data_IF_190777911033
#
_entry.id   IF_190777911033
#
_cell.length_a   1.000
_cell.length_b   1.000
_cell.length_c   1.000
_cell.angle_alpha   90.00
_cell.angle_beta   90.00
_cell.angle_gamma   90.00
#
_symmetry.space_group_name_H-M   'P 1'
#
loop_
_entity.id
_entity.type
_entity.pdbx_description
1 polymer ?
#
# COMPACT_ATOMS: atom_id res chain seq x y z
N UNK A 1 -80.77 -30.37 -1.92
CA UNK A 1 -79.05 -31.30 -1.30
C UNK A 1 -78.03 -30.86 -1.91
N UNK A 2 -77.72 -29.25 -2.49
CA UNK A 2 -76.82 -28.49 -3.40
C UNK A 2 -76.07 -27.60 -2.05
N UNK A 3 -76.66 -27.25 -1.18
CA UNK A 3 -76.08 -26.41 -0.34
C UNK A 3 -74.79 -27.06 0.81
N UNK A 4 -74.96 -28.33 0.08
CA UNK A 4 -73.40 -29.17 1.40
C UNK A 4 -71.98 -28.90 0.75
N UNK A 5 -72.05 -28.38 -0.54
CA UNK A 5 -70.36 -28.62 -1.19
C UNK A 5 -69.95 -27.33 -1.16
N UNK A 6 -70.40 -26.45 -1.09
CA UNK A 6 -69.66 -25.04 -1.42
C UNK A 6 -68.78 -24.69 0.13
N UNK A 7 -69.29 -25.69 1.41
CA UNK A 7 -68.94 -25.39 2.92
C UNK A 7 -67.56 -26.11 2.78
N UNK A 8 -67.66 -27.30 2.38
CA UNK A 8 -66.47 -28.03 2.16
C UNK A 8 -64.89 -27.80 1.09
N UNK A 9 -65.04 -26.92 0.11
CA UNK A 9 -64.02 -26.24 -0.52
C UNK A 9 -63.43 -24.85 0.20
N UNK A 10 -64.35 -24.13 0.96
CA UNK A 10 -63.72 -22.74 1.32
C UNK A 10 -63.01 -23.30 2.65
N UNK A 11 -63.41 -24.32 3.62
CA UNK A 11 -62.35 -24.98 4.50
C UNK A 11 -60.73 -25.32 3.99
N UNK A 12 -61.01 -25.79 2.74
CA UNK A 12 -59.69 -26.29 2.53
C UNK A 12 -58.70 -24.88 1.81
N UNK A 13 -59.44 -24.15 1.56
CA UNK A 13 -58.77 -23.30 1.06
C UNK A 13 -58.34 -22.40 2.10
N UNK A 14 -58.74 -22.11 3.10
CA UNK A 14 -58.46 -21.45 4.23
C UNK A 14 -57.30 -22.32 4.72
N UNK A 15 -57.43 -23.34 5.06
CA UNK A 15 -56.46 -24.31 6.07
C UNK A 15 -55.13 -24.16 5.04
N UNK A 16 -55.16 -24.24 3.47
CA UNK A 16 -53.97 -24.27 2.63
C UNK A 16 -53.47 -23.07 2.46
N UNK A 17 -54.75 -21.98 2.75
CA UNK A 17 -53.69 -20.09 3.17
C UNK A 17 -53.29 -20.31 3.87
N UNK A 18 -53.63 -21.18 5.62
CA UNK A 18 -53.01 -20.79 6.73
C UNK A 18 -51.81 -21.60 7.15
N UNK A 19 -51.56 -22.92 6.06
CA UNK A 19 -50.38 -23.93 5.42
C UNK A 19 -49.15 -22.55 5.16
N UNK A 20 -49.84 -21.85 4.20
CA UNK A 20 -48.64 -21.33 3.42
C UNK A 20 -48.03 -19.76 4.56
N UNK A 21 -48.80 -19.33 4.65
CA UNK A 21 -48.72 -18.22 5.71
C UNK A 21 -47.36 -18.98 6.67
N UNK A 22 -48.22 -20.00 7.76
CA UNK A 22 -47.36 -20.42 8.53
C UNK A 22 -45.64 -21.09 8.06
N UNK A 23 -46.27 -21.11 6.46
CA UNK A 23 -44.50 -21.81 6.18
C UNK A 23 -43.78 -20.99 5.48
N UNK A 24 -44.19 -19.36 5.22
CA UNK A 24 -44.00 -18.40 5.17
C UNK A 24 -43.02 -17.75 6.34
N UNK A 25 -43.93 -18.25 7.43
CA UNK A 25 -43.22 -18.10 8.41
C UNK A 25 -42.33 -18.36 9.55
N UNK A 26 -41.97 -19.70 9.09
CA UNK A 26 -41.58 -20.57 9.42
C UNK A 26 -40.22 -21.00 8.50
N UNK A 27 -39.98 -20.34 7.10
CA UNK A 27 -38.90 -20.19 5.97
C UNK A 27 -38.85 -18.70 5.84
N UNK A 28 -39.42 -17.79 6.64
CA UNK A 28 -38.82 -16.54 7.30
C UNK A 28 -37.84 -17.24 8.36
N UNK A 29 -37.13 -18.15 8.10
CA UNK A 29 -35.73 -18.33 8.73
C UNK A 29 -35.30 -16.67 8.62
N UNK A 30 -35.00 -16.47 10.03
CA UNK A 30 -34.06 -15.50 10.17
C UNK A 30 -32.86 -15.65 9.92
N UNK A 31 -32.07 -15.24 8.92
CA UNK A 31 -31.04 -15.35 8.14
C UNK A 31 -30.17 -14.76 9.30
N UNK A 32 -29.79 -16.10 10.09
CA UNK A 32 -28.39 -15.80 10.89
C UNK A 32 -27.57 -15.90 10.21
N UNK A 33 -27.28 -14.54 9.83
CA UNK A 33 -25.84 -13.94 9.34
C UNK A 33 -24.88 -14.83 9.95
N UNK A 34 -24.22 -15.43 9.59
CA UNK A 34 -23.31 -16.04 10.67
C UNK A 34 -22.18 -14.95 11.12
N UNK A 35 -21.86 -15.01 12.39
CA UNK A 35 -21.09 -13.88 13.14
C UNK A 35 -19.78 -14.24 12.28
N UNK A 36 -19.76 -12.97 11.59
CA UNK A 36 -17.92 -12.84 11.10
C UNK A 36 -17.16 -12.77 12.17
N UNK A 37 -16.70 -13.92 11.75
CA UNK A 37 -15.34 -14.29 12.94
C UNK A 37 -14.15 -13.55 12.41
N UNK A 38 -13.48 -13.02 12.57
CA UNK A 38 -12.29 -12.15 12.27
C UNK A 38 -11.33 -12.93 13.44
N UNK A 39 -9.76 -13.87 12.40
CA UNK A 39 -8.87 -14.56 13.17
C UNK A 39 -8.07 -13.59 14.43
N UNK A 40 -7.72 -11.79 13.16
CA UNK A 40 -6.91 -11.02 14.10
C UNK A 40 -7.60 -9.77 13.75
N UNK A 41 -7.16 -9.07 14.35
CA UNK A 41 -6.93 -7.77 14.30
C UNK A 41 -6.00 -7.30 12.89
N UNK A 42 -6.75 -6.11 12.18
CA UNK A 42 -6.39 -6.01 11.07
C UNK A 42 -6.07 -4.56 10.99
N UNK A 43 -4.52 -3.71 10.56
CA UNK A 43 -4.79 -2.48 10.22
C UNK A 43 -4.69 -2.22 8.49
N UNK A 44 -5.97 -1.14 7.85
CA UNK A 44 -5.93 -1.05 6.58
C UNK A 44 -5.17 0.88 6.17
N UNK A 45 -4.36 0.47 5.46
CA UNK A 45 -3.95 1.78 5.58
C UNK A 45 -4.59 2.07 3.47
N UNK A 46 -4.89 2.76 2.85
CA UNK A 46 -5.65 3.28 1.80
C UNK A 46 -4.92 4.57 1.38
N UNK A 47 -4.32 3.84 0.49
CA UNK A 47 -3.05 4.94 0.08
C UNK A 47 -3.21 5.09 -1.61
N UNK A 48 -3.59 6.39 -1.77
CA UNK A 48 -3.80 7.24 -3.19
C UNK A 48 -4.79 6.94 -3.59
N UNK A 49 -4.63 7.93 -5.04
CA UNK A 49 -3.74 8.90 -5.56
C UNK A 49 -3.78 10.11 -5.08
N UNK A 50 -2.87 10.57 -4.77
CA UNK A 50 -2.48 11.94 -4.60
C UNK A 50 -2.69 12.96 -5.74
N UNK A 51 -3.71 14.12 -5.32
CA UNK A 51 -3.79 15.41 -6.46
C UNK A 51 -4.72 15.03 -7.53
N UNK A 52 -5.31 13.77 -7.57
CA UNK A 52 -6.24 13.35 -8.13
C UNK A 52 -7.61 13.69 -7.95
N UNK A 53 -8.08 14.67 -7.87
CA UNK A 53 -9.68 15.12 -7.11
C UNK A 53 -10.57 14.56 -7.21
N UNK A 54 -10.43 13.36 -8.41
CA UNK A 54 -11.45 12.16 -8.78
C UNK A 54 -11.75 11.11 -8.09
N UNK A 55 -10.60 10.62 -6.99
CA UNK A 55 -11.04 9.69 -6.52
C UNK A 55 -12.15 9.24 -5.34
N UNK A 56 -13.25 8.50 -5.88
CA UNK A 56 -14.02 8.19 -5.14
C UNK A 56 -13.54 7.60 -3.72
N UNK A 57 -12.73 6.93 -3.23
CA UNK A 57 -12.28 6.76 -2.18
C UNK A 57 -11.72 8.20 -1.32
N UNK A 58 -11.55 9.39 -1.87
CA UNK A 58 -11.40 10.38 -0.90
C UNK A 58 -12.62 10.91 -0.45
N UNK A 59 -13.95 10.94 -1.45
CA UNK A 59 -15.23 11.19 -1.33
C UNK A 59 -15.84 10.05 -0.01
N UNK A 60 -15.78 8.49 -0.62
CA UNK A 60 -15.56 7.87 0.29
C UNK A 60 -15.80 8.24 2.42
N UNK A 61 -13.97 8.28 1.98
CA UNK A 61 -13.98 8.79 3.53
C UNK A 61 -14.38 10.09 3.79
N UNK A 62 -14.41 10.81 3.34
CA UNK A 62 -14.60 12.30 3.66
C UNK A 62 -16.49 11.94 4.36
N UNK A 63 -17.15 11.57 3.36
CA UNK A 63 -18.55 11.33 3.35
C UNK A 63 -18.75 10.26 4.59
N UNK A 64 -17.83 9.42 4.72
CA UNK A 64 -18.17 8.60 5.76
C UNK A 64 -17.76 8.50 6.98
N UNK A 65 -16.20 9.30 7.27
CA UNK A 65 -15.76 9.43 8.51
C UNK A 65 -16.74 10.71 8.99
N UNK A 66 -17.48 11.67 7.95
CA UNK A 66 -18.33 13.22 8.75
C UNK A 66 -20.00 12.34 9.05
N UNK A 67 -19.98 11.47 8.61
CA UNK A 67 -21.52 10.79 8.87
C UNK A 67 -21.44 9.90 10.14
N UNK A 68 -20.32 9.48 10.12
CA UNK A 68 -19.77 7.88 11.09
C UNK A 68 -19.32 7.98 12.11
N UNK A 69 -18.50 8.71 12.92
CA UNK A 69 -18.40 8.99 13.85
C UNK A 69 -19.11 9.04 15.27
N UNK A 70 -20.64 9.79 15.00
CA UNK A 70 -21.35 9.57 15.89
C UNK A 70 -22.22 8.40 15.98
N UNK A 71 -22.11 7.74 17.47
CA UNK A 71 -22.51 7.07 17.97
C UNK A 71 -23.89 6.57 17.43
N UNK A 72 -24.16 5.89 17.09
CA UNK A 72 -25.60 4.98 16.48
C UNK A 72 -26.15 5.87 15.04
N UNK A 73 -25.22 6.35 14.76
CA UNK A 73 -25.45 6.51 12.93
C UNK A 73 -25.62 5.20 12.17
N UNK A 74 -26.54 4.85 11.52
CA UNK A 74 -26.66 3.66 11.01
C UNK A 74 -25.92 3.03 9.47
N UNK A 75 -24.79 4.10 9.68
CA UNK A 75 -23.78 3.63 8.30
C UNK A 75 -22.65 2.83 9.63
N UNK A 76 -22.65 3.15 10.73
CA UNK A 76 -21.59 2.56 11.41
C UNK A 76 -22.18 0.99 11.74
N UNK A 77 -23.13 0.80 11.32
CA UNK A 77 -24.13 -0.80 11.23
C UNK A 77 -23.49 -1.76 10.47
N UNK A 78 -23.40 -0.87 9.17
CA UNK A 78 -22.69 -1.69 7.67
C UNK A 78 -21.03 -1.91 8.17
N UNK A 79 -20.49 -0.86 8.79
CA UNK A 79 -18.74 -1.34 9.02
C UNK A 79 -18.32 -0.86 10.42
N UNK A 80 -19.31 -1.74 11.16
CA UNK A 80 -19.04 -1.29 12.79
C UNK A 80 -17.93 -2.31 13.45
N UNK A 81 -17.33 -3.28 12.72
CA UNK A 81 -15.94 -3.70 12.83
C UNK A 81 -14.98 -3.12 12.78
N UNK A 82 -15.07 -1.84 12.30
CA UNK A 82 -14.15 -1.34 11.78
C UNK A 82 -14.48 0.25 12.04
N UNK A 83 -13.00 0.79 12.69
CA UNK A 83 -12.76 2.04 13.36
C UNK A 83 -11.74 3.27 12.28
N UNK A 84 -12.56 3.98 12.18
CA UNK A 84 -11.64 5.54 11.33
C UNK A 84 -10.82 5.98 12.77
N UNK A 85 -9.86 6.55 13.04
CA UNK A 85 -9.36 7.04 14.04
C UNK A 85 -9.34 8.70 13.49
N UNK A 86 -10.32 9.13 14.29
CA UNK A 86 -10.74 11.15 13.87
C UNK A 86 -9.87 11.89 15.30
N UNK A 87 -8.83 12.74 15.11
CA UNK A 87 -8.11 13.32 16.64
C UNK A 87 -9.34 14.51 17.05
N UNK A 88 -9.39 14.58 17.63
CA UNK A 88 -10.59 15.39 18.35
C UNK A 88 -10.72 16.94 18.57
N UNK A 89 -10.41 17.32 17.65
CA UNK A 89 -10.09 18.45 16.99
C UNK A 89 -11.08 18.50 15.67
N UNK A 90 -11.17 20.12 14.98
CA UNK A 90 -12.24 20.12 13.40
C UNK A 90 -11.39 19.82 12.19
N UNK A 91 -10.37 18.74 12.36
CA UNK A 91 -9.71 18.49 11.15
C UNK A 91 -10.23 17.59 10.42
N UNK A 92 -10.42 17.99 8.97
CA UNK A 92 -11.60 16.56 8.15
C UNK A 92 -10.75 15.42 8.47
N UNK A 93 -11.31 14.51 8.87
CA UNK A 93 -10.80 13.10 8.83
C UNK A 93 -9.64 12.40 8.17
N UNK A 94 -9.39 12.62 6.62
CA UNK A 94 -8.61 11.81 5.67
C UNK A 94 -7.09 13.08 5.60
N UNK A 95 -7.61 14.34 5.74
CA UNK A 95 -6.66 15.23 5.50
C UNK A 95 -5.28 15.13 6.92
N UNK A 96 -6.12 14.72 7.99
CA UNK A 96 -5.14 14.95 9.00
C UNK A 96 -3.78 14.15 8.92
N UNK A 97 -3.99 12.31 8.51
CA UNK A 97 -2.99 11.68 8.39
C UNK A 97 -1.94 12.36 7.35
N UNK A 98 -2.67 13.22 6.37
CA UNK A 98 -1.14 13.58 5.62
C UNK A 98 -0.24 14.40 6.23
N UNK A 99 -0.97 14.86 7.31
CA UNK A 99 0.18 15.77 8.36
C UNK A 99 1.31 15.36 8.89
N UNK A 100 1.20 13.50 8.89
CA UNK A 100 2.34 13.21 9.48
C UNK A 100 3.19 12.90 8.73
N UNK A 101 3.01 13.74 7.11
CA UNK A 101 4.18 13.32 6.19
C UNK A 101 4.41 14.78 5.64
N UNK A 102 3.64 15.84 6.29
CA UNK A 102 3.34 17.15 5.83
C UNK A 102 4.38 18.08 6.78
N UNK A 103 4.31 17.24 8.00
CA UNK A 103 4.70 18.23 8.90
C UNK A 103 5.40 17.21 10.44
N UNK A 104 6.10 16.22 9.94
CA UNK A 104 6.79 15.48 10.22
C UNK A 104 7.55 16.07 11.52
N UNK A 105 8.11 16.91 11.65
CA UNK A 105 8.44 17.79 12.90
C UNK A 105 8.13 17.96 13.85
N UNK A 106 6.72 18.37 14.05
CA UNK A 106 5.24 19.09 14.61
C UNK A 106 5.30 17.54 15.81
N UNK A 107 6.02 17.31 16.65
CA UNK A 107 5.49 16.41 17.78
C UNK A 107 4.47 16.63 18.39
N UNK A 108 3.65 17.25 18.32
CA UNK A 108 2.67 17.26 19.30
C UNK A 108 1.40 17.00 18.19
N UNK A 109 0.93 17.68 17.17
CA UNK A 109 0.28 17.13 16.42
C UNK A 109 0.49 15.10 15.98
N UNK A 110 1.81 15.19 15.60
CA UNK A 110 1.81 13.56 15.45
C UNK A 110 1.62 12.85 16.62
N UNK A 111 1.83 13.21 18.30
CA UNK A 111 1.40 12.57 19.07
C UNK A 111 -0.17 12.01 18.96
N UNK A 112 -0.70 13.40 19.00
CA UNK A 112 -2.36 13.45 19.32
C UNK A 112 -3.10 12.95 18.29
N UNK A 113 -2.42 12.45 16.74
CA UNK A 113 -2.73 11.34 15.89
C UNK A 113 -2.41 10.14 16.41
N UNK A 114 -1.52 9.68 16.86
CA UNK A 114 -1.06 8.46 17.16
C UNK A 114 -1.70 8.11 18.31
N UNK A 115 -2.33 8.83 19.32
CA UNK A 115 -3.20 8.60 20.80
C UNK A 115 -4.17 8.10 19.98
N UNK A 116 -5.02 8.66 19.14
CA UNK A 116 -6.32 8.51 18.58
C UNK A 116 -6.47 7.47 17.97
N UNK A 117 -5.25 7.14 16.83
CA UNK A 117 -4.96 5.86 16.16
C UNK A 117 -5.14 4.80 17.68
N UNK A 118 -4.27 4.70 18.53
CA UNK A 118 -4.48 3.35 19.83
C UNK A 118 -5.93 3.91 20.20
N UNK A 119 -6.32 4.84 20.75
CA UNK A 119 -7.91 4.85 20.71
C UNK A 119 -8.72 3.75 20.30
N UNK A 120 -8.77 4.14 19.15
CA UNK A 120 -9.67 3.39 18.11
C UNK A 120 -9.28 2.32 18.10
N UNK A 121 -8.27 1.79 17.74
CA UNK A 121 -7.47 0.35 17.48
C UNK A 121 -7.58 -0.68 19.12
N UNK A 122 -7.88 0.30 20.26
CA UNK A 122 -8.31 -0.71 21.31
C UNK A 122 -9.86 -0.80 21.11
N UNK A 123 -11.16 0.21 20.85
CA UNK A 123 -12.31 0.07 20.85
C UNK A 123 -12.34 -0.83 19.61
N UNK A 124 -11.35 -1.35 18.22
CA UNK A 124 -11.77 -1.96 17.13
C UNK A 124 -12.65 -3.61 17.45
N UNK A 125 -13.59 -3.87 17.25
CA UNK A 125 -13.26 -5.25 16.91
C UNK A 125 -13.03 -5.92 16.28
N UNK A 126 -12.87 -5.72 14.58
CA UNK A 126 -11.58 -5.83 13.77
C UNK A 126 -10.42 -5.18 13.50
N UNK A 127 -10.49 -3.80 13.50
CA UNK A 127 -9.39 -3.07 12.76
C UNK A 127 -9.59 -2.11 12.74
N UNK A 128 -8.62 -0.92 12.78
CA UNK A 128 -8.21 0.23 12.00
C UNK A 128 -8.38 0.82 10.34
N UNK A 129 -8.75 1.54 9.88
CA UNK A 129 -8.64 2.23 8.75
C UNK A 129 -7.96 3.28 8.62
N UNK A 130 -6.73 3.86 7.91
CA UNK A 130 -6.47 5.45 7.92
C UNK A 130 -6.15 5.09 6.29
N UNK A 131 -6.97 6.68 5.86
CA UNK A 131 -7.04 7.02 4.80
C UNK A 131 -5.90 8.28 4.42
N UNK A 132 -5.27 8.10 3.50
CA UNK A 132 -4.23 9.51 3.04
C UNK A 132 -4.19 9.56 1.83
N UNK A 133 -4.61 10.60 0.86
CA UNK A 133 -3.85 10.64 -0.47
C UNK A 133 -2.26 10.56 -0.45
N UNK A 134 -1.27 11.19 0.49
CA UNK A 134 0.48 11.16 0.64
C UNK A 134 0.61 9.92 0.77
N UNK A 135 -0.49 8.77 1.45
CA UNK A 135 0.45 7.35 1.52
C UNK A 135 0.99 6.58 0.56
N UNK A 136 0.67 7.06 -0.91
CA UNK A 136 1.20 7.22 -2.29
C UNK A 136 2.69 7.18 -2.49
N UNK A 137 3.43 8.33 -1.30
CA UNK A 137 4.47 8.89 -1.30
C UNK A 137 5.32 8.09 -0.78
N UNK A 138 5.69 7.11 -1.83
CA UNK A 138 6.72 6.05 -1.43
C UNK A 138 7.74 5.38 -2.40
N UNK A 139 9.05 5.09 -2.25
CA UNK A 139 9.73 5.18 -3.41
C UNK A 139 10.97 6.21 -3.69
N UNK A 140 12.25 6.10 -4.50
CA UNK A 140 13.32 6.65 -4.86
C UNK A 140 12.78 8.20 -5.07
N UNK A 141 11.70 8.72 -5.85
CA UNK A 141 11.84 9.94 -6.79
C UNK A 141 10.45 10.57 -5.76
N UNK A 142 9.92 10.03 -4.67
CA UNK A 142 8.80 10.45 -3.75
C UNK A 142 9.18 12.16 -3.36
N UNK A 143 8.50 12.77 -3.14
CA UNK A 143 8.43 14.19 -2.20
C UNK A 143 8.35 14.01 -0.94
N UNK A 144 7.37 13.12 -0.77
CA UNK A 144 7.31 12.69 0.98
C UNK A 144 7.07 11.60 1.49
N UNK A 145 8.04 11.00 2.71
CA UNK A 145 8.49 9.38 2.53
C UNK A 145 6.83 9.18 3.76
N UNK A 146 6.10 8.46 2.86
CA UNK A 146 4.98 7.77 3.61
C UNK A 146 5.08 6.28 4.82
N UNK A 147 6.49 5.49 4.00
CA UNK A 147 6.77 4.40 4.80
C UNK A 147 7.25 4.67 6.36
N UNK A 148 7.80 5.84 6.62
CA UNK A 148 8.25 6.26 7.57
C UNK A 148 7.04 6.76 9.27
N UNK A 149 6.36 7.32 8.58
CA UNK A 149 5.12 7.72 9.32
C UNK A 149 4.50 6.51 9.65
N UNK A 150 3.84 5.60 8.62
CA UNK A 150 3.35 4.36 8.57
C UNK A 150 3.57 3.53 9.53
N UNK A 151 4.94 2.74 9.39
CA UNK A 151 5.95 2.05 10.08
C UNK A 151 5.32 2.26 11.64
N UNK A 152 5.42 3.68 11.85
CA UNK A 152 5.60 4.02 13.21
C UNK A 152 4.10 3.63 13.87
N UNK A 153 3.45 4.35 13.17
CA UNK A 153 1.96 3.60 13.33
C UNK A 153 1.98 1.90 13.25
N UNK A 154 2.18 0.94 12.59
CA UNK A 154 2.51 -0.64 12.60
C UNK A 154 3.19 -0.53 13.70
N UNK A 155 4.40 -0.11 14.07
CA UNK A 155 5.05 -0.28 15.37
C UNK A 155 4.64 -0.39 16.48
N UNK A 156 3.54 1.01 16.89
CA UNK A 156 3.04 1.36 17.83
C UNK A 156 1.80 0.72 18.09
N UNK A 157 0.95 0.29 17.33
CA UNK A 157 0.18 -0.40 17.36
C UNK A 157 0.50 -2.20 17.71
N UNK A 158 1.66 -2.17 18.04
CA UNK A 158 2.32 -3.73 18.09
C UNK A 158 1.86 -4.85 16.63
N UNK A 159 1.27 -4.36 15.55
CA UNK A 159 0.91 -5.06 14.50
C UNK A 159 2.14 -5.81 13.41
N UNK A 160 1.92 -7.06 13.39
CA UNK A 160 2.68 -8.05 12.55
C UNK A 160 2.17 -7.83 10.99
N UNK A 161 3.67 -7.81 10.44
CA UNK A 161 4.13 -7.04 9.09
C UNK A 161 2.26 -8.05 7.89
N UNK A 162 1.97 -9.05 8.82
CA UNK A 162 0.74 -10.25 7.96
C UNK A 162 -0.02 -9.46 7.81
N UNK A 163 -0.57 -9.09 9.30
CA UNK A 163 -1.60 -8.47 9.57
C UNK A 163 -1.88 -6.54 8.48
N UNK A 164 -0.90 -6.23 8.21
CA UNK A 164 -0.82 -4.94 7.26
C UNK A 164 -1.83 -5.18 6.00
N UNK A 165 -2.60 -4.54 6.11
CA UNK A 165 -3.08 -4.64 4.48
C UNK A 165 -3.19 -2.79 3.40
N UNK A 166 -2.71 -2.63 2.53
CA UNK A 166 -2.67 -1.34 2.22
C UNK A 166 -3.52 -1.64 0.90
N UNK A 167 -4.53 -0.92 0.38
CA UNK A 167 -5.40 -0.76 -0.51
C UNK A 167 -5.10 0.53 -2.09
N UNK A 168 -5.41 0.37 -2.18
CA UNK A 168 -4.62 1.15 -3.90
C UNK A 168 -5.65 0.89 -5.21
N UNK A 169 -5.82 2.22 -5.17
CA UNK A 169 -6.79 1.93 -6.70
C UNK A 169 -5.91 2.21 -7.92
N UNK A 170 -6.11 1.49 -8.67
CA UNK A 170 -5.08 1.49 -10.04
C UNK A 170 -6.56 1.88 -11.47
N UNK A 171 -6.01 3.05 -11.75
CA UNK A 171 -7.05 3.65 -12.54
C UNK A 171 -6.37 3.28 -14.00
N UNK A 172 -7.40 2.94 -15.30
CA UNK A 172 -7.01 3.17 -16.39
C UNK A 172 -7.97 3.72 -17.29
N UNK A 173 -7.80 4.55 -18.49
CA UNK A 173 -6.69 4.98 -18.65
C UNK A 173 -6.01 6.51 -17.79
N UNK A 174 -4.50 6.57 -17.92
CA UNK A 174 -4.41 7.51 -16.98
C UNK A 174 -3.36 8.69 -17.39
N UNK A 175 -4.12 8.88 -18.68
CA UNK A 175 -3.93 10.29 -19.44
C UNK A 175 -4.65 11.24 -18.36
N UNK A 176 -5.93 10.54 -18.23
CA UNK A 176 -7.39 12.01 -17.56
C UNK A 176 -6.38 12.05 -15.96
N UNK A 177 -5.94 11.20 -15.73
CA UNK A 177 -5.68 11.78 -13.92
C UNK A 177 -4.15 12.38 -14.44
N UNK A 178 -3.12 12.12 -15.10
CA UNK A 178 -1.97 13.27 -15.72
C UNK A 178 -2.70 14.61 -15.31
N UNK A 179 -3.70 14.87 -16.24
CA UNK A 179 -4.60 16.30 -16.72
C UNK A 179 -5.16 16.52 -15.58
N UNK A 180 -5.76 15.83 -14.51
CA UNK A 180 -6.28 16.43 -13.22
C UNK A 180 -4.91 16.67 -12.47
N UNK A 181 -3.73 16.18 -12.22
CA UNK A 181 -2.81 16.68 -11.67
C UNK A 181 -2.12 18.07 -12.42
N UNK A 182 -2.37 18.17 -13.91
CA UNK A 182 -1.64 19.14 -14.11
C UNK A 182 -2.51 20.33 -13.97
N UNK A 183 -4.01 20.61 -13.88
CA UNK A 183 -4.94 21.19 -13.45
C UNK A 183 -5.59 21.67 -11.94
N UNK A 184 -4.56 20.50 -11.17
CA UNK A 184 -4.78 21.25 -10.17
C UNK A 184 -3.60 21.76 -9.12
N UNK A 185 -2.50 22.08 -10.03
CA UNK A 185 -1.17 22.33 -10.13
C UNK A 185 -1.09 23.66 -10.54
N UNK A 186 -1.61 23.57 -11.50
CA UNK A 186 -1.65 25.15 -12.20
C UNK A 186 -2.79 25.46 -13.38
N UNK A 187 -3.88 25.38 -12.97
CA UNK A 187 -5.54 25.54 -13.31
C UNK A 187 -5.03 26.72 -14.32
N UNK A 188 -4.25 27.80 -14.46
CA UNK A 188 -4.96 28.81 -15.11
C UNK A 188 -3.67 28.60 -16.39
N UNK A 189 -2.58 27.94 -16.80
CA UNK A 189 -1.33 27.52 -17.41
C UNK A 189 -1.88 26.57 -18.88
N UNK A 190 -1.81 26.35 -19.44
CA UNK A 190 -1.35 25.44 -20.90
C UNK A 190 -1.03 24.51 -20.32
N UNK A 191 -0.98 23.15 -21.21
CA UNK A 191 -0.37 21.79 -20.68
C UNK A 191 1.14 22.14 -21.22
N UNK A 192 1.42 22.62 -22.04
CA UNK A 192 2.84 23.25 -22.35
C UNK A 192 3.70 24.01 -21.34
N UNK A 193 3.04 25.29 -21.35
CA UNK A 193 3.43 25.98 -19.99
C UNK A 193 3.63 24.79 -19.03
N UNK A 194 2.72 24.17 -18.32
CA UNK A 194 2.73 23.40 -17.36
C UNK A 194 4.38 22.07 -17.10
N UNK A 195 4.54 21.91 -18.45
CA UNK A 195 5.27 20.98 -18.73
C UNK A 195 6.87 21.51 -18.52
N UNK A 196 6.96 23.16 -19.45
CA UNK A 196 8.25 23.16 -19.88
C UNK A 196 8.34 24.50 -18.90
N UNK A 197 7.79 25.13 -18.10
CA UNK A 197 8.07 25.44 -16.77
C UNK A 197 8.64 24.66 -15.38
N UNK A 198 8.57 23.04 -15.85
CA UNK A 198 9.00 22.29 -14.55
C UNK A 198 10.52 21.67 -15.39
N UNK A 199 10.57 22.18 -16.50
CA UNK A 199 12.10 21.66 -17.15
C UNK A 199 13.06 22.68 -16.55
N UNK A 200 12.76 23.86 -16.81
CA UNK A 200 13.36 25.31 -16.37
C UNK A 200 13.21 26.50 -15.69
N UNK A 201 12.59 26.58 -15.02
CA UNK A 201 12.40 27.55 -13.79
C UNK A 201 13.31 27.99 -13.37
N UNK A 202 13.94 29.07 -13.57
CA UNK A 202 14.77 30.02 -12.88
C UNK A 202 14.15 30.53 -11.20
N UNK A 203 13.00 30.84 -10.82
CA UNK A 203 12.30 31.05 -10.01
C UNK A 203 12.21 29.76 -8.98
N UNK A 204 11.93 28.47 -9.72
CA UNK A 204 11.24 27.45 -8.87
C UNK A 204 12.18 26.10 -9.29
N UNK A 205 13.77 26.21 -9.13
CA UNK A 205 15.00 24.79 -9.52
C UNK A 205 13.90 23.40 -9.17
N UNK A 206 13.43 23.31 -8.37
CA UNK A 206 12.69 22.08 -7.32
C UNK A 206 11.24 21.70 -8.75
N UNK A 207 11.17 22.81 -9.03
CA UNK A 207 9.79 21.42 -9.87
C UNK A 207 9.58 21.02 -10.92
N UNK A 208 11.21 20.46 -11.39
CA UNK A 208 11.49 19.63 -12.06
C UNK A 208 11.29 17.56 -11.14
N UNK A 209 11.68 18.38 -10.25
CA UNK A 209 11.43 17.02 -9.06
C UNK A 209 10.19 17.06 -8.41
N UNK A 210 9.40 17.68 -8.16
CA UNK A 210 7.99 17.69 -8.02
C UNK A 210 7.28 17.08 -9.02
N UNK A 211 7.63 17.57 -10.15
CA UNK A 211 6.62 16.43 -11.64
C UNK A 211 7.02 14.99 -11.61
N UNK A 212 8.87 15.04 -11.44
CA UNK A 212 9.36 13.31 -11.41
C UNK A 212 8.62 12.93 -10.78
N UNK A 213 8.57 13.78 -9.01
CA UNK A 213 8.14 12.75 -7.91
C UNK A 213 5.83 12.74 -8.35
N UNK A 214 5.60 13.26 -8.78
CA UNK A 214 3.79 13.11 -9.03
C UNK A 214 3.85 11.82 -10.31
N UNK A 215 4.99 11.88 -10.74
CA UNK A 215 4.84 10.38 -11.86
C UNK A 215 5.23 9.53 -11.40
N UNK A 216 6.32 9.11 -10.54
CA UNK A 216 6.89 8.41 -9.60
C UNK A 216 5.63 8.07 -8.16
N UNK A 217 4.93 9.20 -7.65
CA UNK A 217 3.84 8.79 -6.68
C UNK A 217 2.53 8.42 -7.65
N UNK A 218 1.92 9.39 -7.38
CA UNK A 218 0.34 9.75 -8.33
C UNK A 218 0.29 8.51 -9.78
N UNK A 219 1.05 8.75 -10.15
CA UNK A 219 1.08 8.13 -11.46
C UNK A 219 1.58 6.44 -12.13
N UNK A 220 2.30 5.96 -10.61
CA UNK A 220 2.71 4.52 -10.69
C UNK A 220 2.62 3.54 -9.43
N UNK A 221 0.81 3.67 -9.35
CA UNK A 221 0.47 2.79 -8.03
C UNK A 221 1.47 1.64 -8.13
N UNK A 222 1.47 0.81 -9.02
CA UNK A 222 2.05 -0.55 -9.35
C UNK A 222 3.84 -0.22 -8.45
N UNK A 223 4.38 0.80 -8.26
CA UNK A 223 6.06 0.95 -7.78
C UNK A 223 5.52 1.03 -6.28
N UNK A 224 4.13 1.92 -6.15
CA UNK A 224 3.78 2.12 -4.84
C UNK A 224 3.57 0.43 -4.11
N UNK A 225 2.69 -0.21 -4.97
CA UNK A 225 2.04 -1.85 -4.28
C UNK A 225 3.81 -2.70 -4.49
N UNK A 226 4.61 -2.12 -4.85
CA UNK A 226 5.80 -3.11 -4.88
C UNK A 226 6.44 -2.35 -3.46
N UNK A 227 6.57 -1.16 -3.00
CA UNK A 227 7.46 -1.01 -1.79
C UNK A 227 6.98 -1.15 -0.25
N UNK A 228 5.38 -1.46 -0.70
CA UNK A 228 4.77 -1.79 0.44
C UNK A 228 4.76 -3.70 1.21
N UNK A 229 4.90 -4.24 -0.55
CA UNK A 229 5.03 -5.42 -0.44
C UNK A 229 5.81 -6.15 0.07
N UNK A 230 7.29 -5.15 -0.34
CA UNK A 230 8.29 -5.16 -0.11
C UNK A 230 8.91 -5.18 1.79
N UNK A 231 7.97 -4.58 2.50
CA UNK A 231 7.75 -4.20 3.76
C UNK A 231 7.34 -5.56 4.33
N UNK A 232 6.84 -6.96 3.81
CA UNK A 232 5.93 -7.53 4.29
C UNK A 232 4.59 -7.75 4.32
N UNK A 233 4.30 -6.27 4.14
CA UNK A 233 2.75 -5.63 3.81
C UNK A 233 1.60 -6.51 2.92
N UNK A 234 0.27 -6.49 2.96
CA UNK A 234 -0.58 -7.15 2.29
C UNK A 234 -0.85 -6.04 1.29
N UNK A 235 -1.24 -6.33 0.05
CA UNK A 235 -1.85 -5.46 -0.63
C UNK A 235 -2.41 -5.88 -1.82
N UNK A 236 -3.72 -5.32 -1.46
CA UNK A 236 -5.27 -4.95 -2.71
C UNK A 236 -5.23 -4.17 -3.76
N UNK A 237 -4.97 -4.25 -4.67
CA UNK A 237 -5.06 -3.52 -5.89
C UNK A 237 -6.23 -3.74 -6.62
N UNK A 238 -7.06 -2.28 -6.59
CA UNK A 238 -8.54 -2.09 -7.67
C UNK A 238 -8.33 -1.88 -8.51
N UNK A 239 -9.00 -2.43 -9.42
CA UNK A 239 -8.36 -2.40 -10.96
C UNK A 239 -9.95 -1.27 -10.91
N UNK A 240 -9.63 0.06 -11.01
CA UNK A 240 -10.99 0.55 -11.47
C UNK A 240 -11.91 0.65 -12.61
N UNK A 241 -11.47 0.48 -13.65
CA UNK A 241 -12.00 -0.29 -15.02
C UNK A 241 -12.25 -1.51 -14.72
N UNK A 242 -11.88 -2.50 -14.45
CA UNK A 242 -12.81 -3.73 -13.92
C UNK A 242 -13.89 -3.46 -13.23
N UNK A 243 -13.89 -2.49 -11.97
CA UNK A 243 -15.20 -1.99 -11.30
C UNK A 243 -16.17 -1.68 -11.71
N UNK A 244 -16.09 -0.56 -12.82
CA UNK A 244 -16.60 -0.19 -13.70
C UNK A 244 -17.29 -1.06 -14.43
N UNK A 245 -16.52 -1.97 -15.37
CA UNK A 245 -16.79 -3.13 -16.10
C UNK A 245 -18.34 -4.07 -15.01
N UNK A 246 -18.24 -3.84 -13.66
CA UNK A 246 -19.20 -4.48 -13.22
C UNK A 246 -20.65 -3.71 -12.85
N UNK A 247 -20.93 -2.65 -13.21
CA UNK A 247 -21.84 -1.23 -12.84
C UNK A 247 -21.64 -1.17 -10.93
N UNK A 248 -19.86 -1.30 -10.67
CA UNK A 248 -19.87 -0.87 -9.21
C UNK A 248 -19.42 -0.29 -8.78
N UNK A 249 -19.57 0.49 -7.85
CA UNK A 249 -18.85 1.86 -7.38
C UNK A 249 -17.78 1.30 -6.58
N UNK A 250 -16.41 1.98 -6.46
CA UNK A 250 -15.21 1.85 -5.77
C UNK A 250 -15.52 1.65 -4.55
N UNK A 251 -16.45 2.73 -4.31
CA UNK A 251 -16.83 2.28 -2.28
C UNK A 251 -17.81 1.10 -1.81
N UNK A 252 -18.13 1.00 -3.09
CA UNK A 252 -19.11 -0.65 -2.26
C UNK A 252 -17.68 -1.74 -2.82
N UNK A 253 -16.67 -1.61 -3.82
CA UNK A 253 -15.93 -2.81 -3.39
C UNK A 253 -15.01 -2.66 -2.37
N UNK A 254 -15.10 -1.51 -1.82
CA UNK A 254 -14.20 -1.45 -0.63
C UNK A 254 -14.77 -1.73 0.52
N UNK A 255 -16.06 -0.92 0.93
CA UNK A 255 -17.17 -1.32 1.96
C UNK A 255 -17.33 -3.03 2.02
N UNK A 256 -17.77 -3.48 0.70
CA UNK A 256 -18.46 -5.20 0.78
C UNK A 256 -17.39 -6.39 0.93
N UNK A 257 -16.47 -5.87 -0.26
CA UNK A 257 -15.01 -7.18 -0.43
C UNK A 257 -14.52 -6.75 -0.19
N UNK A 258 -13.51 -5.66 0.47
CA UNK A 258 -12.68 -5.58 1.00
C UNK A 258 -12.99 -5.52 3.01
N UNK A 259 -13.51 -4.47 3.38
CA UNK A 259 -13.91 -4.53 4.54
C UNK A 259 -15.05 -5.25 5.12
N UNK A 260 -15.26 -6.19 4.45
CA UNK A 260 -16.42 -6.98 4.92
C UNK A 260 -17.94 -6.65 5.42
N UNK A 261 -18.18 -5.84 5.15
CA UNK A 261 -19.65 -4.91 5.52
C UNK A 261 -20.63 -5.61 5.03
N UNK A 262 -22.13 -5.31 6.07
CA UNK A 262 -23.31 -5.30 6.17
C UNK A 262 -23.60 -4.89 4.10
N UNK A 263 -23.85 -5.69 3.61
CA UNK A 263 -24.16 -5.52 2.13
C UNK A 263 -25.46 -5.86 1.59
N UNK A 264 -26.38 -4.46 0.69
CA UNK A 264 -27.72 -4.80 0.47
C UNK A 264 -27.68 -4.93 -1.40
N UNK A 265 -28.08 -5.61 -2.21
CA UNK A 265 -27.99 -5.28 -3.46
C UNK A 265 -26.95 -4.95 -4.29
N UNK A 266 -25.47 -5.10 -3.84
CA UNK A 266 -24.18 -4.54 -4.19
C UNK A 266 -24.25 -3.17 -3.99
N UNK A 267 -24.42 -2.88 -2.45
CA UNK A 267 -24.48 -1.13 -1.97
C UNK A 267 -23.91 -1.46 -0.60
N UNK A 268 -23.49 -0.94 0.33
CA UNK A 268 -23.34 -0.72 1.71
C UNK A 268 -24.52 -0.43 2.00
N UNK A 269 -24.88 -1.60 3.18
CA UNK A 269 -26.31 -2.07 3.51
C UNK A 269 -26.60 -0.16 4.37
N UNK A 270 -27.86 0.32 4.38
CA UNK A 270 -28.34 1.68 4.95
C UNK A 270 -27.11 3.03 4.60
N UNK A 271 -26.30 2.70 3.66
CA UNK A 271 -26.43 4.48 3.19
C UNK A 271 -27.11 4.07 1.60
N UNK A 272 -27.31 5.14 1.84
CA UNK A 272 -28.30 5.53 0.42
C UNK A 272 -27.50 4.93 -0.61
N UNK A 273 -28.30 4.73 -2.20
CA UNK A 273 -27.33 4.37 -3.28
C UNK A 273 -26.22 5.23 -3.75
N UNK A 274 -25.26 6.04 -3.53
CA UNK A 274 -24.30 6.54 -3.44
C UNK A 274 -23.16 5.76 -4.66
N UNK A 275 -23.54 6.66 -5.69
CA UNK A 275 -22.76 6.64 -6.44
C UNK A 275 -21.67 7.89 -6.39
N UNK A 276 -20.21 8.32 -6.62
CA UNK A 276 -19.48 8.61 -6.42
C UNK A 276 -19.80 9.00 -8.21
N UNK A 277 -20.55 10.50 -7.96
CA UNK A 277 -20.68 10.84 -9.09
C UNK A 277 -19.63 10.84 -10.50
N UNK A 278 -20.04 10.28 -11.83
CA UNK A 278 -19.30 10.57 -12.79
C UNK A 278 -19.19 11.82 -13.07
N UNK A 279 -18.11 12.01 -12.52
CA UNK A 279 -17.09 13.64 -12.76
C UNK A 279 -17.01 13.79 -14.39
N UNK A 280 -17.59 14.86 -14.67
CA UNK A 280 -16.92 15.04 -16.08
C UNK A 280 -15.61 15.85 -15.91
N UNK A 281 -14.82 14.48 -16.63
CA UNK A 281 -13.07 15.11 -17.10
C UNK A 281 -13.22 15.92 -17.84
N UNK A 282 -12.40 16.95 -17.67
CA UNK A 282 -12.34 18.40 -18.38
C UNK A 282 -12.22 18.20 -19.54
N UNK A 283 -12.27 18.60 -20.47
CA UNK A 283 -12.40 18.58 -22.31
C UNK A 283 -10.79 18.90 -22.35
N UNK A 284 -10.09 17.88 -22.41
CA UNK A 284 -8.48 17.98 -22.68
C UNK A 284 -8.24 17.66 -23.75
N UNK A 285 -8.94 17.73 -24.35
CA UNK A 285 -8.66 17.20 -26.19
C UNK A 285 -8.36 18.41 -27.11
N UNK A 286 -8.72 19.01 -26.29
CA UNK A 286 -7.72 21.02 -26.99
C UNK A 286 -6.15 21.09 -26.41
N UNK A 287 -5.96 20.46 -25.51
CA UNK A 287 -4.11 20.80 -25.25
C UNK A 287 -3.76 19.80 -25.41
N UNK A 288 -3.85 18.20 -25.52
CA UNK A 288 -3.18 17.16 -25.67
C UNK A 288 -3.82 16.82 -26.71
N UNK A 289 -3.46 16.51 -28.48
CA UNK A 289 -4.20 16.00 -29.26
C UNK A 289 -4.49 14.07 -28.80
N UNK A 290 -5.26 13.70 -29.66
CA UNK A 290 -5.88 12.23 -29.52
C UNK A 290 -4.86 11.52 -29.47
N UNK A 291 -3.78 11.73 -30.48
CA UNK A 291 -2.76 10.50 -31.21
C UNK A 291 -1.84 11.03 -30.01
N UNK A 292 -1.43 11.63 -28.88
CA UNK A 292 -0.62 12.24 -28.66
C UNK A 292 -1.06 11.62 -26.93
N UNK A 293 -2.22 12.18 -26.33
CA UNK A 293 -2.69 11.05 -25.53
C UNK A 293 -2.95 9.37 -25.63
N UNK A 294 -3.04 9.17 -26.85
CA UNK A 294 -2.85 7.68 -27.20
C UNK A 294 -1.37 7.18 -26.72
N UNK A 295 -0.40 7.52 -27.29
CA UNK A 295 1.05 7.72 -26.60
C UNK A 295 1.40 7.86 -25.19
N UNK A 296 0.75 9.18 -24.67
CA UNK A 296 1.30 8.93 -23.35
C UNK A 296 0.65 7.96 -22.73
N UNK A 297 -0.94 7.62 -23.01
CA UNK A 297 -1.46 6.09 -22.17
C UNK A 297 -0.61 4.97 -22.51
N UNK A 298 -0.15 4.62 -23.43
CA UNK A 298 0.69 3.22 -23.79
C UNK A 298 2.32 3.71 -23.14
N UNK A 299 2.66 4.65 -23.59
CA UNK A 299 4.28 4.71 -22.44
C UNK A 299 3.89 4.68 -21.04
N UNK A 300 2.42 5.08 -20.40
CA UNK A 300 2.37 4.33 -19.08
C UNK A 300 1.91 3.01 -19.24
N UNK A 301 1.21 2.53 -20.17
CA UNK A 301 1.47 0.87 -19.81
C UNK A 301 2.48 -0.08 -19.99
N UNK A 302 3.37 0.40 -20.59
CA UNK A 302 4.68 -0.22 -20.68
C UNK A 302 5.13 -0.11 -19.61
N UNK A 303 5.10 1.13 -18.97
CA UNK A 303 6.13 1.04 -17.57
C UNK A 303 4.82 0.16 -16.55
N UNK A 304 3.70 0.05 -16.68
CA UNK A 304 3.09 -1.03 -15.51
C UNK A 304 3.46 -2.17 -15.72
N UNK A 305 3.66 -2.70 -16.84
CA UNK A 305 3.78 -4.07 -17.61
C UNK A 305 4.94 -4.48 -17.30
N UNK A 306 5.98 -3.70 -17.23
CA UNK A 306 7.29 -4.01 -16.39
C UNK A 306 7.25 -4.43 -14.86
N UNK A 307 6.42 -3.88 -14.18
CA UNK A 307 5.67 -4.59 -12.86
C UNK A 307 5.09 -6.31 -12.55
N UNK A 308 4.56 -6.62 -13.86
CA UNK A 308 4.02 -7.74 -14.14
C UNK A 308 4.82 -9.05 -13.33
N UNK A 309 6.11 -9.20 -13.89
CA UNK A 309 7.32 -9.97 -13.58
C UNK A 309 7.74 -9.82 -11.85
N UNK A 310 7.98 -8.90 -11.34
CA UNK A 310 8.17 -8.18 -10.41
C UNK A 310 7.20 -8.41 -9.22
N UNK A 311 5.82 -8.49 -9.60
CA UNK A 311 4.84 -8.64 -8.92
C UNK A 311 4.08 -10.51 -8.47
N UNK A 312 4.96 -10.96 -9.15
CA UNK A 312 4.37 -12.64 -9.47
C UNK A 312 4.58 -13.15 -8.36
N UNK A 313 5.83 -13.50 -7.58
CA UNK A 313 5.91 -13.69 -6.45
C UNK A 313 5.02 -13.28 -5.08
N UNK A 314 4.42 -12.12 -5.45
CA UNK A 314 3.64 -11.91 -4.00
C UNK A 314 2.21 -11.93 -4.25
N UNK A 315 1.92 -12.35 -5.93
CA UNK A 315 0.68 -12.51 -6.46
C UNK A 315 0.51 -14.28 -6.34
N UNK A 316 1.80 -14.87 -6.27
CA UNK A 316 1.70 -16.57 -6.34
C UNK A 316 1.69 -16.83 -4.48
N UNK A 317 2.41 -15.87 -3.61
CA UNK A 317 1.71 -16.12 -2.15
C UNK A 317 0.72 -15.92 -1.96
N UNK A 318 -0.34 -14.97 -2.41
CA UNK A 318 -1.44 -14.20 -1.63
C UNK A 318 -1.00 -13.49 -1.12
N UNK A 319 0.08 -12.22 -0.87
CA UNK A 319 0.66 -11.42 -0.06
C UNK A 319 -0.27 -9.99 -1.30
N UNK A 320 -0.26 -10.22 -2.74
CA UNK A 320 -1.34 -9.55 -3.38
C UNK A 320 -2.33 -9.79 -3.73
N UNK A 321 -3.35 -9.17 -4.07
CA UNK A 321 -4.75 -9.15 -4.44
C UNK A 321 -4.75 -8.37 -5.78
N UNK A 322 -4.88 -8.54 -6.99
CA UNK A 322 -5.73 -7.86 -7.89
C UNK A 322 -7.10 -7.92 -7.69
N UNK A 323 -7.96 -7.66 -7.55
CA UNK A 323 -9.39 -7.11 -7.44
C UNK A 323 -10.06 -6.29 -8.78
N UNK A 324 -11.15 -7.25 -9.33
CA UNK A 324 -12.01 -6.69 -10.57
C UNK A 324 -10.80 -7.00 -12.06
N UNK A 325 -9.36 -7.63 -12.24
CA UNK A 325 -8.92 -7.79 -12.95
C UNK A 325 -9.07 -7.66 -14.42
N UNK A 326 -9.20 -6.37 -14.66
CA UNK A 326 -9.66 -6.38 -16.36
C UNK A 326 -9.30 -6.11 -17.29
N UNK A 327 -8.38 -4.66 -16.75
CA UNK A 327 -7.53 -3.87 -17.69
C UNK A 327 -5.66 -3.78 -17.09
N UNK A 328 -5.59 -4.54 -15.93
CA UNK A 328 -4.28 -4.30 -15.62
C UNK A 328 -3.58 -5.58 -16.24
N UNK A 329 -2.64 -5.51 -16.51
CA UNK A 329 -1.52 -5.88 -18.00
C UNK A 329 -2.09 -6.29 -18.79
N UNK A 330 -3.57 -6.23 -19.39
CA UNK A 330 -4.00 -6.78 -20.56
C UNK A 330 -3.50 -6.85 -21.52
N UNK A 331 -2.59 -5.48 -21.75
CA UNK A 331 -2.17 -5.59 -23.23
C UNK A 331 -0.37 -6.19 -23.37
N UNK A 332 -0.07 -6.19 -22.03
CA UNK A 332 1.49 -6.56 -21.76
C UNK A 332 1.74 -7.45 -23.22
N UNK A 333 2.76 -7.57 -24.34
CA UNK A 333 3.19 -8.15 -24.84
C UNK A 333 4.69 -8.77 -24.26
N UNK A 334 4.76 -10.21 -24.31
CA UNK A 334 6.06 -10.78 -23.87
C UNK A 334 6.99 -10.65 -24.88
N UNK A 335 6.82 -10.00 -26.00
CA UNK A 335 8.25 -9.74 -27.05
C UNK A 335 8.55 -8.39 -26.81
N UNK A 336 7.97 -7.77 -25.86
CA UNK A 336 8.47 -6.08 -25.36
C UNK A 336 8.60 -6.41 -23.91
N UNK A 337 9.50 -7.10 -23.55
CA UNK A 337 9.72 -7.31 -21.58
C UNK A 337 10.72 -6.07 -21.33
N UNK A 338 11.96 -6.56 -22.77
CA UNK A 338 13.05 -5.31 -21.97
C UNK A 338 12.45 -4.30 -21.96
N UNK A 339 11.88 -3.60 -22.95
CA UNK A 339 11.38 -2.45 -23.03
C UNK A 339 10.73 -1.91 -21.47
N UNK A 340 9.64 -2.70 -21.06
CA UNK A 340 9.08 -2.97 -19.65
C UNK A 340 9.96 -2.74 -18.86
N UNK A 341 10.67 -3.50 -18.92
CA UNK A 341 11.68 -3.48 -17.59
C UNK A 341 12.38 -2.26 -17.89
N UNK A 342 12.66 -1.86 -18.46
CA UNK A 342 13.68 -0.33 -18.51
C UNK A 342 12.62 0.69 -17.93
N UNK A 343 11.59 0.52 -18.51
CA UNK A 343 10.42 1.92 -17.96
C UNK A 343 10.04 1.56 -16.75
N UNK A 344 9.77 0.41 -15.63
CA UNK A 344 9.14 0.33 -14.43
C UNK A 344 10.06 1.60 -13.93
N UNK A 345 11.06 1.73 -13.53
CA UNK A 345 11.50 2.60 -12.27
C UNK A 345 11.96 3.49 -13.04
N UNK A 346 12.14 4.09 -13.79
CA UNK A 346 12.34 5.09 -14.94
C UNK A 346 12.34 6.32 -15.10
N UNK A 347 11.33 7.08 -14.02
CA UNK A 347 10.71 8.13 -14.41
C UNK A 347 11.03 9.18 -14.65
N UNK A 348 12.51 9.57 -14.87
CA UNK A 348 13.04 10.95 -15.48
C UNK A 348 13.00 10.11 -17.08
N UNK A 349 13.37 8.88 -17.58
CA UNK A 349 12.48 8.64 -18.94
C UNK A 349 11.13 8.84 -19.05
N UNK A 350 10.39 8.63 -18.49
CA UNK A 350 8.72 9.12 -18.83
C UNK A 350 8.74 10.87 -18.74
N UNK A 351 9.18 11.46 -17.76
CA UNK A 351 9.37 12.78 -17.61
C UNK A 351 9.70 13.07 -19.15
N UNK A 352 10.93 13.07 -19.10
CA UNK A 352 11.43 13.67 -20.42
C UNK A 352 10.36 13.49 -21.97
N UNK A 353 9.77 12.17 -21.82
CA UNK A 353 9.10 11.47 -23.13
C UNK A 353 7.73 12.19 -22.90
N UNK A 354 7.23 12.50 -21.88
CA UNK A 354 6.19 13.68 -21.86
C UNK A 354 6.43 14.81 -22.14
N UNK A 355 7.82 15.53 -21.73
CA UNK A 355 8.35 16.57 -21.76
C UNK A 355 8.53 16.79 -23.69
N UNK A 356 8.97 15.64 -24.28
CA UNK A 356 9.20 15.78 -25.90
C UNK A 356 7.81 16.19 -26.41
N UNK A 357 6.91 15.96 -25.97
CA UNK A 357 5.03 16.46 -26.46
C UNK A 357 5.15 17.88 -26.99
N UNK A 358 5.79 18.79 -26.06
CA UNK A 358 5.33 19.79 -25.76
C UNK A 358 6.80 20.89 -26.65
N UNK A 359 6.65 21.54 -27.29
CA UNK A 359 7.23 22.88 -27.95
C UNK A 359 7.91 24.12 -26.66
N UNK A 360 8.63 23.79 -25.79
CA UNK A 360 8.92 24.66 -24.91
C UNK A 360 9.76 25.99 -25.48
N UNK A 361 10.34 25.78 -26.59
CA UNK A 361 10.70 26.94 -27.72
C UNK A 361 9.58 28.37 -27.56
N UNK A 362 8.22 27.78 -27.71
CA UNK A 362 7.15 28.89 -28.01
C UNK A 362 7.08 29.56 -26.67
N UNK A 363 7.63 29.06 -25.36
CA UNK A 363 7.72 29.79 -23.75
C UNK A 363 8.99 30.15 -23.85
N UNK A 364 9.90 30.36 -24.84
CA UNK A 364 11.02 30.48 -24.14
C UNK A 364 11.98 29.99 -23.69
N UNK A 365 12.19 28.49 -23.47
CA UNK A 365 12.69 27.90 -22.78
C UNK A 365 13.06 26.76 -24.10
N UNK A 366 14.70 27.07 -23.82
CA UNK A 366 15.69 26.29 -24.52
C UNK A 366 15.94 24.82 -23.81
N UNK A 367 15.55 23.52 -24.72
CA UNK A 367 15.38 22.25 -24.29
C UNK A 367 16.92 21.35 -24.72
N UNK A 368 17.34 21.40 -23.88
CA UNK A 368 19.09 20.61 -24.53
C UNK A 368 18.97 19.19 -25.01
N UNK A 369 19.92 19.01 -26.01
CA UNK A 369 19.93 17.84 -26.32
C UNK A 369 20.57 16.83 -25.53
N UNK A 370 19.50 15.57 -25.89
CA UNK A 370 19.20 14.46 -24.79
C UNK A 370 18.18 14.13 -24.25
N UNK A 371 16.96 14.95 -24.71
CA UNK A 371 15.65 14.49 -24.60
C UNK A 371 15.27 13.16 -24.96
N UNK A 372 15.08 12.15 -24.16
CA UNK A 372 14.08 10.92 -24.70
C UNK A 372 13.14 11.49 -24.94
N UNK A 373 12.53 11.15 -26.58
CA UNK A 373 11.30 11.57 -27.16
C UNK A 373 10.21 9.80 -26.90
N UNK A 374 8.97 10.33 -27.09
CA UNK A 374 8.49 9.44 -26.74
C UNK A 374 8.21 8.27 -27.78
N UNK A 375 8.49 8.50 -28.98
CA UNK A 375 9.05 7.16 -29.79
C UNK A 375 10.00 6.21 -29.27
N UNK A 376 11.15 7.49 -28.89
CA UNK A 376 12.25 6.69 -28.28
C UNK A 376 11.90 5.99 -27.25
N UNK A 377 11.15 6.58 -26.37
CA UNK A 377 10.62 5.66 -24.87
C UNK A 377 9.74 4.18 -25.23
N UNK A 378 8.91 4.31 -26.12
CA UNK A 378 8.03 3.28 -26.86
C UNK A 378 8.94 2.18 -27.48
N UNK A 379 9.92 2.30 -27.86
CA UNK A 379 11.15 1.39 -28.72
C UNK A 379 12.32 0.80 -28.30
N UNK A 380 12.61 1.39 -26.73
CA UNK A 380 13.92 1.13 -26.31
C UNK A 380 14.19 -0.03 -26.25
N UNK A 381 15.04 -0.89 -26.97
CA UNK A 381 15.36 -2.01 -27.04
C UNK A 381 16.57 -2.42 -26.69
N UNK A 382 17.23 -1.13 -25.80
CA UNK A 382 18.85 -1.59 -25.63
C UNK A 382 19.19 -1.06 -24.31
N UNK A 383 20.08 -2.05 -23.34
CA UNK A 383 20.62 -1.67 -22.13
C UNK A 383 20.79 -0.04 -22.05
N UNK A 384 20.09 0.97 -21.42
CA UNK A 384 20.65 2.10 -20.76
C UNK A 384 21.70 1.95 -20.15
N UNK A 385 22.84 1.63 -21.18
CA UNK A 385 24.22 2.21 -20.31
C UNK A 385 24.04 3.43 -19.48
N UNK A 386 23.65 3.44 -18.68
CA UNK A 386 23.46 4.50 -17.18
C UNK A 386 24.89 4.96 -17.50
N UNK A 387 26.09 4.44 -18.13
CA UNK A 387 27.66 5.08 -17.46
C UNK A 387 27.80 6.06 -18.00
N UNK A 388 26.75 7.06 -18.22
CA UNK A 388 26.71 8.82 -17.85
C UNK A 388 25.88 9.66 -16.78
N UNK A 389 25.28 8.47 -15.45
CA UNK A 389 24.88 9.28 -14.25
C UNK A 389 26.59 9.08 -13.38
N UNK A 390 27.69 10.38 -12.94
CA UNK A 390 27.84 10.09 -12.25
C UNK A 390 27.50 10.05 -10.68
N UNK A 391 26.86 8.73 -10.33
CA UNK A 391 26.70 8.06 -9.28
C UNK A 391 28.00 6.80 -8.95
N UNK A 392 28.45 6.12 -10.09
CA UNK A 392 29.06 5.45 -10.17
C UNK A 392 29.90 5.55 -9.25
N UNK A 393 30.62 6.47 -8.01
CA UNK A 393 31.20 6.38 -6.57
C UNK A 393 31.05 5.35 -5.49
N UNK A 394 29.70 5.20 -5.72
CA UNK A 394 29.25 4.42 -4.46
C UNK A 394 28.81 2.93 -4.62
N UNK A 395 28.58 2.75 -5.46
CA UNK A 395 28.83 1.15 -5.92
C UNK A 395 29.70 0.67 -6.24
N UNK A 396 30.77 1.42 -7.01
CA UNK A 396 31.99 0.80 -7.02
C UNK A 396 32.96 0.96 -5.79
N UNK A 397 32.80 1.62 -4.49
CA UNK A 397 33.16 1.45 -2.95
C UNK A 397 32.33 0.49 -2.14
N UNK A 398 30.66 0.33 -2.92
CA UNK A 398 30.56 -0.95 -1.87
C UNK A 398 30.46 -2.20 -2.23
N UNK A 399 30.98 -2.71 -3.37
CA UNK A 399 31.38 -3.57 -4.31
C UNK A 399 33.06 -4.25 -3.98
N UNK A 400 33.80 -3.07 -4.14
CA UNK A 400 35.13 -3.41 -3.80
C UNK A 400 35.73 -2.65 -2.74
N UNK A 401 34.98 -2.43 -2.16
CA UNK A 401 35.42 -1.98 -0.59
C UNK A 401 34.66 -2.14 0.64
N UNK A 402 33.66 -2.38 0.91
CA UNK A 402 32.30 -2.60 1.92
C UNK A 402 32.56 -4.03 2.01
N UNK A 403 31.86 -4.85 0.33
CA UNK A 403 31.81 -6.58 1.03
C UNK A 403 32.95 -6.83 1.62
N UNK A 404 34.46 -6.73 0.87
CA UNK A 404 35.63 -7.52 1.42
C UNK A 404 36.20 -6.81 2.89
N UNK A 405 35.53 -5.94 3.21
CA UNK A 405 35.56 -5.40 4.55
C UNK A 405 34.67 -6.08 5.63
N UNK A 406 33.27 -6.18 5.04
CA UNK A 406 32.23 -7.06 5.84
C UNK A 406 32.95 -9.02 5.79
N UNK A 407 33.43 -9.05 4.93
CA UNK A 407 33.88 -10.70 4.60
C UNK A 407 34.93 -10.75 5.74
N UNK A 408 35.94 -10.13 5.78
CA UNK A 408 37.33 -9.68 6.61
C UNK A 408 36.75 -9.51 8.56
N UNK A 409 35.81 -8.83 8.41
CA UNK A 409 35.31 -8.42 9.97
C UNK A 409 34.91 -9.95 10.45
N UNK A 410 33.93 -10.18 9.57
CA UNK A 410 33.12 -11.79 9.97
C UNK A 410 34.42 -12.85 10.11
N UNK A 411 35.57 -13.06 9.29
CA UNK A 411 36.10 -14.12 9.93
C UNK A 411 37.35 -13.59 10.78
N UNK A 412 37.45 -12.34 11.17
CA UNK A 412 38.12 -11.86 12.47
C UNK A 412 37.08 -12.12 13.36
N UNK A 413 35.54 -11.95 13.60
CA UNK A 413 34.98 -12.26 14.82
C UNK A 413 34.85 -13.68 14.82
N UNK A 414 35.05 -14.62 13.66
CA UNK A 414 34.50 -16.09 13.91
C UNK A 414 36.16 -16.64 14.51
N UNK A 415 37.22 -16.10 14.14
CA UNK A 415 38.77 -16.25 14.45
C UNK A 415 38.55 -16.39 15.89
N UNK A 416 38.32 -14.63 16.36
CA UNK A 416 37.89 -14.60 18.02
C UNK A 416 37.38 -14.81 18.74
N UNK A 417 35.97 -15.70 18.09
CA UNK A 417 34.87 -16.24 18.72
C UNK A 417 35.57 -18.31 19.51
N UNK A 418 36.55 -18.32 18.13
CA UNK A 418 37.26 -19.78 18.36
C UNK A 418 38.17 -19.86 19.07
N UNK A 419 38.97 -18.24 19.27
CA UNK A 419 39.78 -18.21 20.66
C UNK A 419 39.67 -18.18 21.80
N UNK A 420 38.22 -17.32 21.81
CA UNK A 420 38.05 -16.99 23.28
C UNK A 420 37.49 -18.56 23.91
N UNK A 421 36.68 -19.10 22.69
CA UNK A 421 36.44 -20.89 22.72
C UNK A 421 37.32 -21.77 23.33
N UNK A 422 38.75 -21.40 22.82
CA UNK A 422 39.91 -22.50 23.14
C UNK A 422 40.31 -22.20 24.71
N UNK A 423 41.00 -20.88 24.67
CA UNK A 423 40.82 -20.18 25.97
C UNK A 423 39.88 -20.70 27.47
N UNK A 424 38.91 -20.61 27.32
CA UNK A 424 37.66 -21.48 28.22
C UNK A 424 37.89 -22.51 28.67
N UNK A 425 37.93 -23.53 27.60
CA UNK A 425 38.21 -24.67 27.44
C UNK A 425 39.67 -25.11 28.20
N UNK A 426 40.93 -24.46 28.09
CA UNK A 426 41.97 -24.31 28.95
C UNK A 426 41.63 -23.84 30.62
N UNK A 427 40.94 -22.58 30.13
CA UNK A 427 40.77 -22.51 32.07
C UNK A 427 39.57 -23.30 32.76
N UNK A 428 38.95 -23.73 32.12
CA UNK A 428 37.90 -25.05 32.75
C UNK A 428 38.99 -26.66 32.65
N UNK A 429 40.05 -26.73 32.33
CA UNK A 429 40.68 -27.97 32.11
C UNK A 429 42.00 -27.71 33.21
N UNK A 430 42.45 -26.06 33.88
CA UNK A 430 43.01 -26.15 34.98
C UNK A 430 42.50 -26.36 35.46
N UNK A 431 40.97 -25.49 36.18
CA UNK A 431 40.17 -25.86 37.27
C UNK A 431 39.63 -27.19 37.70
N UNK A 432 39.44 -28.21 36.57
CA UNK A 432 39.13 -29.37 36.93
C UNK A 432 40.70 -29.93 37.15
N UNK A 433 41.99 -29.68 36.82
CA UNK A 433 43.03 -30.06 36.91
C UNK A 433 43.12 -29.70 38.87
N UNK A 434 42.85 -28.85 39.02
CA UNK A 434 43.15 -27.65 40.36
C UNK A 434 42.16 -28.83 41.42
N UNK A 435 41.25 -28.82 41.10
CA UNK A 435 39.92 -29.99 41.76
C UNK A 435 40.32 -31.21 42.28
N UNK A 436 40.81 -31.78 41.58
CA UNK A 436 41.28 -32.83 41.43
C UNK A 436 42.57 -33.17 41.96
N UNK A 437 44.10 -31.97 42.31
CA UNK A 437 44.79 -32.22 43.04
C UNK A 437 44.31 -31.82 44.67
N UNK A 438 43.46 -30.84 44.88
CA UNK A 438 42.25 -30.67 45.81
C UNK A 438 42.21 -31.69 46.86
N UNK A 439 41.56 -32.91 46.02
CA UNK A 439 40.45 -33.79 46.37
C UNK A 439 41.72 -34.95 46.75
N UNK A 440 42.55 -35.00 46.20
CA UNK A 440 43.74 -35.71 46.40
C UNK A 440 44.56 -35.62 47.73
N UNK A 441 44.86 -34.24 47.70
CA UNK A 441 45.33 -33.86 49.07
C UNK A 441 44.91 -33.89 50.37
N UNK A 442 43.37 -34.06 50.57
CA UNK A 442 42.58 -34.16 51.45
C UNK A 442 42.22 -35.83 51.56
N UNK A 443 42.51 -36.35 50.86
CA UNK A 443 41.93 -37.97 50.61
C UNK A 443 43.78 -38.85 51.67
N UNK A 444 44.70 -37.71 51.43
CA UNK A 444 46.14 -38.30 51.90
C UNK A 444 45.79 -37.51 53.51
N UNK A 445 45.55 -36.29 53.53
CA UNK A 445 45.11 -36.18 55.30
C UNK A 445 44.40 -37.25 55.86
N UNK A 446 43.26 -37.57 55.59
CA UNK A 446 42.51 -38.56 55.51
C UNK A 446 42.91 -39.92 56.29
N UNK A 447 43.34 -40.30 55.08
CA UNK A 447 44.70 -42.00 55.59
C UNK A 447 45.61 -41.31 56.65
N UNK A 448 46.72 -40.18 56.23
CA UNK A 448 47.27 -40.01 57.57
C UNK A 448 46.60 -40.01 58.97
N UNK A 449 45.92 -39.75 59.33
CA UNK A 449 44.53 -39.06 60.82
C UNK A 449 44.48 -40.58 60.80
N UNK A 450 43.81 -41.60 59.83
CA UNK A 450 42.93 -42.46 60.05
C UNK A 450 44.37 -43.24 60.55
N UNK A 451 45.70 -43.44 60.04
CA UNK A 451 46.76 -44.02 60.81
C UNK A 451 47.16 -43.41 61.98
N UNK A 452 47.12 -42.71 61.88
CA UNK A 452 47.93 -41.82 63.51
C UNK A 452 46.78 -42.30 64.61
N UNK A 453 45.59 -42.39 64.45
CA UNK A 453 44.62 -43.27 65.37
C UNK A 453 44.78 -45.03 65.74
N UNK A 454 45.32 -45.30 64.69
CA UNK A 454 45.88 -47.24 65.02
C UNK A 454 46.70 -47.36 65.83
N UNK A 455 47.88 -46.23 65.73
CA UNK A 455 48.73 -46.44 66.53
C UNK A 455 49.10 -46.07 68.30
N UNK A 456 47.44 -45.30 68.78
CA UNK A 456 47.17 -44.78 70.07
C UNK A 456 46.39 -45.94 70.40
#
# INVERSE_FOLDING_TARGET
MTLLHHSRTSLACLLFLAVLIAVQIQTGVAEYSEAVQFDSKELIFFAGPHQADNSGVSDFFHHWIASGWRKGHPNLLALRYWRWPTPEDDYYGAEVFGELMKQHNNATLNKDIIVSIQNFWAEAENGVVIGSELFDQVGHNARYDALTPMNKIVSTLQQDDENVTVILNYRTPRIEQWMSIWNANDPNSTYTEFMCKSYHNPEDPDLKKVRISQLSASMNGLNAAYEFLRRGWNVKLIDLEGVHQTDRDVTHVIGCDILKGECEDGYIARHDKFRTPDEEVPDIGNDVGEDEARKVEELFRFRDCGYEELMKPFLESGQMEVMYKYSIWADCEPGRSEIYKNLANADETVYTALLSQVDCNSVGIEVHDGIITMDEALTMTGNINHNERKGGMLEGLFNNIVVPLVFMGAIAYAAFYLYKKRQNRALNSRAVAGRRSDLQAAAGSIQQTAMSRQMT
#
